data_IF_973402304021
#
_entry.id   IF_973402304021
#
_cell.length_a   1.000
_cell.length_b   1.000
_cell.length_c   1.000
_cell.angle_alpha   90.00
_cell.angle_beta   90.00
_cell.angle_gamma   90.00
#
_symmetry.space_group_name_H-M   'P 1'
#
loop_
_entity.id
_entity.type
_entity.pdbx_description
1 polymer ?
#
# COMPACT_ATOMS: atom_id res chain seq x y z
N UNK A 1 -21.11 -4.16 41.18
CA UNK A 1 -22.02 -3.96 39.91
C UNK A 1 -20.32 -2.25 39.55
N UNK A 2 -19.91 -2.32 38.46
CA UNK A 2 -19.58 -1.42 38.08
C UNK A 2 -19.75 -1.36 36.21
N UNK A 3 -20.62 -0.21 35.89
CA UNK A 3 -21.23 -0.04 34.92
C UNK A 3 -20.13 0.35 33.11
N UNK A 4 -19.61 -0.56 32.48
CA UNK A 4 -19.17 -0.47 31.65
C UNK A 4 -19.78 0.47 30.26
N UNK A 5 -20.12 1.66 30.38
CA UNK A 5 -20.97 2.25 29.92
C UNK A 5 -20.06 2.59 28.71
N UNK A 6 -19.93 1.50 27.98
CA UNK A 6 -19.68 2.39 25.92
C UNK A 6 -20.14 3.42 25.26
N UNK A 7 -19.56 4.87 25.20
CA UNK A 7 -19.72 5.56 24.67
C UNK A 7 -19.53 5.51 23.15
N UNK A 8 -20.87 5.08 22.93
CA UNK A 8 -21.49 4.61 21.43
C UNK A 8 -21.46 6.49 21.30
N UNK A 9 -20.22 7.15 20.53
CA UNK A 9 -20.64 8.29 20.11
C UNK A 9 -20.72 7.94 18.61
N UNK A 10 -22.10 8.35 18.61
CA UNK A 10 -22.64 8.14 16.96
C UNK A 10 -21.89 8.93 16.16
N UNK A 11 -20.92 8.25 15.23
CA UNK A 11 -20.21 8.92 14.51
C UNK A 11 -21.28 9.43 13.47
N UNK A 12 -21.63 10.50 13.70
CA UNK A 12 -22.19 11.57 12.84
C UNK A 12 -21.22 11.59 11.31
N UNK A 13 -19.92 11.01 10.99
CA UNK A 13 -18.81 11.13 9.94
C UNK A 13 -19.23 10.33 9.00
N UNK A 14 -19.89 9.24 9.06
CA UNK A 14 -20.13 8.77 7.84
C UNK A 14 -20.78 9.40 6.78
N UNK A 15 -20.55 9.75 6.07
CA UNK A 15 -20.63 10.13 4.23
C UNK A 15 -21.97 10.91 3.78
N UNK A 16 -22.08 12.19 4.58
CA UNK A 16 -22.98 12.62 3.00
C UNK A 16 -22.95 12.75 2.10
N UNK A 17 -21.66 12.88 1.51
CA UNK A 17 -20.57 12.90 0.67
C UNK A 17 -19.96 12.11 0.23
N UNK A 18 -20.39 11.19 -1.44
CA UNK A 18 -20.22 10.00 -1.99
C UNK A 18 -18.35 9.80 -1.62
N UNK A 19 -17.71 8.76 -1.95
CA UNK A 19 -16.36 8.60 -2.48
C UNK A 19 -15.61 9.66 -2.97
N UNK A 20 -15.86 10.04 -4.12
CA UNK A 20 -15.42 11.37 -5.32
C UNK A 20 -14.88 12.34 -4.50
N UNK A 21 -15.44 12.62 -3.29
CA UNK A 21 -15.48 14.21 -2.67
C UNK A 21 -14.12 14.46 -1.91
N UNK A 22 -14.03 13.12 -0.96
CA UNK A 22 -12.90 13.12 -0.34
C UNK A 22 -11.33 13.37 -1.25
N UNK A 23 -11.04 13.08 -2.28
CA UNK A 23 -9.99 13.20 -3.08
C UNK A 23 -10.18 13.70 -3.78
N UNK A 24 -11.09 14.89 -4.03
CA UNK A 24 -11.63 16.29 -5.16
C UNK A 24 -9.96 17.61 -4.00
N UNK A 25 -9.49 17.74 -4.92
CA UNK A 25 -8.75 19.15 -4.71
C UNK A 25 -9.51 19.80 -5.30
N UNK A 26 -9.52 21.25 -4.54
CA UNK A 26 -10.63 22.82 -5.32
C UNK A 26 -9.67 23.23 -6.32
N UNK A 27 -8.13 23.17 -6.29
CA UNK A 27 -7.55 23.34 -7.89
C UNK A 27 -6.65 22.20 -8.18
N UNK A 28 -6.59 22.15 -9.86
CA UNK A 28 -5.61 21.23 -10.53
C UNK A 28 -4.65 21.34 -10.09
N UNK A 29 -3.41 20.55 -9.69
CA UNK A 29 -2.03 21.04 -9.08
C UNK A 29 -1.03 21.35 -10.84
N UNK A 30 -0.62 22.17 -10.49
CA UNK A 30 0.51 22.59 -11.80
C UNK A 30 1.34 21.68 -11.55
N UNK A 31 1.41 20.24 -11.81
CA UNK A 31 2.42 19.07 -12.37
C UNK A 31 1.82 17.88 -12.33
N UNK A 32 2.58 17.24 -13.75
CA UNK A 32 1.91 16.36 -14.01
C UNK A 32 2.18 15.22 -13.06
N UNK A 33 1.38 14.15 -13.15
CA UNK A 33 1.25 12.70 -13.06
C UNK A 33 2.09 12.11 -12.08
N UNK A 34 3.18 11.88 -13.75
CA UNK A 34 4.75 11.22 -13.83
C UNK A 34 5.45 11.98 -12.58
N UNK A 35 5.71 13.74 -12.85
CA UNK A 35 6.40 14.46 -11.99
C UNK A 35 5.85 14.22 -10.65
N UNK A 36 4.85 14.25 -9.97
CA UNK A 36 4.28 13.99 -8.95
C UNK A 36 4.32 12.47 -8.58
N UNK A 37 4.84 11.72 -9.04
CA UNK A 37 5.21 9.67 -9.03
C UNK A 37 6.77 9.96 -8.40
N UNK A 38 7.33 10.75 -9.44
CA UNK A 38 8.64 11.06 -9.26
C UNK A 38 9.26 12.01 -8.16
N UNK A 39 8.51 12.78 -7.52
CA UNK A 39 8.91 13.72 -6.44
C UNK A 39 8.39 12.66 -5.29
N UNK A 40 7.03 11.43 -5.02
CA UNK A 40 7.30 10.94 -4.36
C UNK A 40 8.02 9.73 -4.09
N UNK A 41 8.36 9.20 -5.04
CA UNK A 41 10.14 7.98 -5.40
C UNK A 41 10.93 8.55 -4.68
N UNK A 42 11.66 10.00 -4.88
CA UNK A 42 12.41 10.43 -4.54
C UNK A 42 12.66 10.59 -3.36
N UNK A 43 11.14 11.47 -2.48
CA UNK A 43 11.38 11.29 -1.21
C UNK A 43 11.18 10.64 -0.18
N UNK A 44 10.34 9.50 -0.40
CA UNK A 44 10.04 8.19 0.42
C UNK A 44 10.58 7.05 0.43
N UNK A 45 11.31 7.25 -0.95
CA UNK A 45 12.13 6.40 -1.31
C UNK A 45 11.89 4.91 -0.61
N UNK A 46 10.25 4.95 -0.78
CA UNK A 46 9.68 3.50 -0.99
C UNK A 46 10.05 2.44 -1.94
N UNK A 47 9.58 0.92 -1.34
CA UNK A 47 10.42 -0.24 -2.12
C UNK A 47 9.57 -0.59 -3.37
N UNK A 48 10.13 -0.84 -4.65
CA UNK A 48 8.62 -1.27 -5.57
C UNK A 48 7.86 -2.02 -5.33
N UNK A 49 7.84 -2.72 -4.03
CA UNK A 49 6.15 -3.75 -4.10
C UNK A 49 5.15 -2.78 -3.17
N UNK A 50 5.45 -1.36 -2.98
CA UNK A 50 4.62 -0.77 -2.41
C UNK A 50 3.77 0.33 -3.23
N UNK A 51 4.40 0.59 -4.38
CA UNK A 51 3.66 0.74 -5.67
C UNK A 51 2.81 0.09 -6.65
N UNK A 52 3.46 -1.10 -6.26
CA UNK A 52 2.25 -2.54 -7.12
C UNK A 52 0.95 -2.47 -6.25
N UNK A 53 1.62 -2.75 -4.73
CA UNK A 53 0.08 -2.69 -3.85
C UNK A 53 -0.52 -1.38 -4.11
N UNK A 54 0.09 -0.52 -4.24
CA UNK A 54 -0.74 0.96 -4.36
C UNK A 54 -1.81 0.74 -5.53
N UNK A 55 -0.91 0.45 -6.62
CA UNK A 55 -1.76 0.03 -7.83
C UNK A 55 -2.50 -0.89 -7.60
N UNK A 56 -2.53 -1.96 -7.17
CA UNK A 56 -3.90 -3.20 -6.78
C UNK A 56 -4.65 -2.28 -5.66
N UNK A 57 -4.86 -1.35 -4.93
CA UNK A 57 -5.47 -0.48 -4.01
C UNK A 57 -6.43 0.28 -4.77
N UNK A 58 -5.76 1.36 -5.96
CA UNK A 58 -6.91 1.75 -6.91
C UNK A 58 -7.18 0.82 -7.79
N UNK A 59 -7.12 0.34 -8.42
CA UNK A 59 -7.81 -1.00 -8.82
C UNK A 59 -9.18 -1.79 -8.09
N UNK A 60 -9.06 -1.99 -7.11
CA UNK A 60 -9.99 -2.36 -5.61
C UNK A 60 -10.79 -1.22 -5.95
N UNK A 61 -10.59 -0.24 -5.53
CA UNK A 61 -11.17 0.90 -5.34
C UNK A 61 -12.17 1.41 -6.29
N UNK A 62 -11.60 1.39 -7.26
CA UNK A 62 -12.66 1.76 -8.79
C UNK A 62 -13.41 0.61 -8.69
N UNK A 63 -13.09 -0.60 -8.55
CA UNK A 63 -13.78 -1.30 -8.70
C UNK A 63 -14.94 -1.26 -7.81
N UNK A 64 -14.95 -1.12 -6.32
CA UNK A 64 -15.73 -0.85 -5.59
C UNK A 64 -16.88 0.26 -5.57
N UNK A 65 -16.42 1.13 -6.08
CA UNK A 65 -17.01 2.60 -6.73
C UNK A 65 -17.05 3.07 -7.99
N UNK A 66 -17.69 2.03 -9.38
CA UNK A 66 -18.00 2.69 -10.03
C UNK A 66 -18.26 4.04 -10.81
N UNK A 67 -18.96 4.78 -10.08
CA UNK A 67 -19.12 5.80 -10.29
C UNK A 67 -17.88 6.69 -9.92
N UNK A 68 -16.88 6.48 -9.32
CA UNK A 68 -15.66 7.36 -8.93
C UNK A 68 -14.95 7.58 -10.35
N UNK A 69 -15.00 8.34 -10.56
CA UNK A 69 -13.68 9.03 -11.94
C UNK A 69 -12.27 9.40 -11.92
N UNK A 70 -11.30 8.66 -11.94
CA UNK A 70 -9.96 9.65 -11.51
C UNK A 70 -9.72 10.79 -12.69
N UNK A 71 -9.57 11.63 -12.17
CA UNK A 71 -9.47 13.11 -12.89
C UNK A 71 -8.46 14.02 -12.47
N UNK A 72 -7.57 14.58 -12.93
CA UNK A 72 -6.64 15.80 -12.71
C UNK A 72 -6.79 16.22 -11.40
N UNK A 73 -8.31 16.54 -11.28
CA UNK A 73 -8.28 16.99 -9.47
C UNK A 73 -8.38 16.12 -8.49
N UNK A 74 -8.46 14.51 -8.76
CA UNK A 74 -8.40 14.15 -7.54
C UNK A 74 -7.22 12.52 -7.53
N UNK A 75 -6.48 12.50 -9.04
CA UNK A 75 -5.57 11.70 -9.04
C UNK A 75 -4.23 11.69 -7.67
N UNK A 76 -3.95 13.05 -7.70
CA UNK A 76 -2.57 13.35 -6.51
C UNK A 76 -3.09 13.08 -5.71
N UNK A 77 -4.60 13.08 -4.98
CA UNK A 77 -4.41 13.04 -3.52
C UNK A 77 -5.18 11.58 -3.21
N UNK A 78 -5.64 11.67 -4.50
CA UNK A 78 -5.33 9.40 -4.66
C UNK A 78 -4.04 9.03 -3.96
N UNK A 79 -2.99 9.02 -5.26
CA UNK A 79 -2.21 8.57 -5.80
C UNK A 79 -1.24 8.81 -4.07
N UNK A 80 -1.15 9.90 -3.62
CA UNK A 80 0.19 9.88 -2.16
C UNK A 80 -0.95 9.32 -1.26
N UNK A 81 -2.58 9.08 -1.35
CA UNK A 81 -3.04 8.47 0.03
C UNK A 81 -2.63 6.78 -0.25
N UNK A 82 -2.89 6.30 -1.74
CA UNK A 82 -3.03 4.93 -2.13
C UNK A 82 -1.54 4.41 -1.43
N UNK A 83 -0.48 5.15 -1.98
CA UNK A 83 1.19 5.09 -1.56
C UNK A 83 1.52 5.12 0.05
N UNK A 84 1.17 5.64 0.29
CA UNK A 84 0.87 5.88 2.10
C UNK A 84 0.23 4.86 2.70
N UNK A 85 -1.06 4.56 2.34
CA UNK A 85 -1.28 3.09 2.79
C UNK A 85 -0.81 1.74 3.06
N UNK A 86 0.02 1.85 1.44
CA UNK A 86 1.08 0.76 0.98
C UNK A 86 2.20 0.36 1.60
N UNK A 87 2.87 1.62 1.95
CA UNK A 87 3.84 2.34 2.36
C UNK A 87 3.77 1.25 4.24
N UNK A 88 3.23 1.45 4.44
CA UNK A 88 2.43 1.40 5.90
C UNK A 88 2.26 -0.14 6.24
N UNK A 89 1.97 -0.73 4.93
CA UNK A 89 0.93 -2.14 4.96
C UNK A 89 2.02 -3.12 4.70
N UNK A 90 2.78 -2.63 3.48
CA UNK A 90 3.97 -3.58 3.08
C UNK A 90 5.35 -3.51 3.64
N UNK A 91 5.36 -2.60 4.42
CA UNK A 91 7.12 -2.19 4.46
C UNK A 91 6.92 -2.07 6.21
N UNK A 92 7.98 -2.88 7.32
CA UNK A 92 8.41 -2.38 8.43
C UNK A 92 8.94 -1.13 8.87
N UNK A 93 9.23 -0.70 7.99
CA UNK A 93 9.65 0.82 8.34
C UNK A 93 8.77 1.66 7.73
N UNK A 94 8.27 2.70 7.80
CA UNK A 94 7.59 3.75 7.68
C UNK A 94 7.44 4.94 8.05
N UNK A 95 7.79 5.93 7.48
CA UNK A 95 7.39 7.69 7.58
C UNK A 95 5.91 8.03 8.29
N UNK A 96 6.18 8.52 8.93
CA UNK A 96 4.45 9.37 9.70
C UNK A 96 4.04 10.35 8.21
N UNK A 97 2.62 9.82 8.48
CA UNK A 97 1.78 11.05 7.67
C UNK A 97 2.21 12.40 7.45
N UNK A 98 2.66 13.10 8.77
CA UNK A 98 3.27 14.45 8.16
C UNK A 98 4.53 14.40 7.37
N UNK A 99 5.29 13.41 7.05
CA UNK A 99 6.28 14.13 6.20
C UNK A 99 5.34 13.21 4.39
N UNK A 100 4.68 12.13 4.80
CA UNK A 100 3.96 12.15 3.37
C UNK A 100 2.74 13.24 3.07
N UNK A 101 2.40 14.23 4.04
CA UNK A 101 1.65 15.43 3.85
C UNK A 101 2.46 16.34 3.09
N UNK A 102 4.00 16.17 3.40
CA UNK A 102 4.86 17.44 3.14
C UNK A 102 5.60 16.90 1.91
N UNK A 103 5.67 15.63 1.39
CA UNK A 103 5.93 15.22 -0.08
C UNK A 103 4.95 15.67 -0.89
N UNK A 104 3.53 15.15 -0.81
CA UNK A 104 2.71 15.44 -1.49
C UNK A 104 2.24 17.11 -1.53
N UNK A 105 2.92 17.78 -0.74
CA UNK A 105 2.42 19.01 -0.64
C UNK A 105 0.74 19.45 0.12
N UNK A 106 0.52 18.65 0.70
CA UNK A 106 -0.89 18.61 1.90
C UNK A 106 -0.68 19.09 3.34
N UNK A 107 -1.14 19.45 3.88
CA UNK A 107 -1.23 19.23 4.98
C UNK A 107 -1.64 18.18 6.02
N UNK A 108 -0.35 17.94 7.34
CA UNK A 108 -0.79 16.77 8.24
C UNK A 108 -2.29 16.51 8.44
N UNK A 109 -2.66 17.51 8.91
CA UNK A 109 -4.12 16.99 9.05
C UNK A 109 -4.72 16.22 8.02
N UNK A 110 -4.99 16.95 7.03
CA UNK A 110 -5.29 16.91 5.63
C UNK A 110 -4.92 15.34 5.46
N UNK A 111 -3.77 14.54 5.36
CA UNK A 111 -2.77 13.52 5.11
C UNK A 111 -3.89 12.80 6.08
N UNK A 112 -3.98 12.98 6.92
CA UNK A 112 -4.43 12.10 8.13
C UNK A 112 -5.81 11.68 7.61
N UNK A 113 -6.76 12.73 7.68
CA UNK A 113 -8.34 12.88 7.44
C UNK A 113 -8.16 12.05 5.90
N UNK A 114 -7.55 11.53 4.41
CA UNK A 114 -6.87 11.09 3.62
C UNK A 114 -6.38 9.69 4.02
N UNK A 115 -6.14 9.54 4.38
CA UNK A 115 -5.54 7.90 5.02
C UNK A 115 -7.01 7.46 5.68
N UNK A 116 -7.38 7.79 6.95
CA UNK A 116 -8.95 7.69 7.65
C UNK A 116 -9.73 7.33 6.43
N UNK A 117 -10.17 8.41 5.59
CA UNK A 117 -11.13 7.84 5.11
C UNK A 117 -11.14 6.93 3.56
N UNK A 118 -9.90 6.67 3.30
CA UNK A 118 -9.53 5.90 2.40
C UNK A 118 -9.58 4.15 3.30
N UNK A 119 -8.98 4.21 4.50
CA UNK A 119 -9.02 2.64 5.20
C UNK A 119 -10.77 2.45 5.41
N UNK A 120 -11.15 3.03 5.96
CA UNK A 120 -13.08 3.11 6.07
C UNK A 120 -13.68 2.79 4.15
N UNK A 121 -13.64 2.94 3.47
CA UNK A 121 -13.83 2.89 1.96
C UNK A 121 -13.51 1.60 1.36
N UNK A 122 -12.20 1.37 2.00
CA UNK A 122 -11.61 0.00 1.61
C UNK A 122 -12.15 -0.87 2.25
N UNK A 123 -13.20 -0.02 3.62
CA UNK A 123 -13.60 -1.38 4.45
C UNK A 123 -12.39 -2.51 5.39
N UNK A 124 -10.74 -1.62 5.52
CA UNK A 124 -9.63 -2.55 5.62
C UNK A 124 -9.59 -3.52 5.14
N UNK A 125 -9.96 -3.96 3.97
CA UNK A 125 -9.65 -4.73 3.11
C UNK A 125 -8.19 -4.92 2.23
N UNK A 126 -7.00 -4.57 2.96
CA UNK A 126 -5.71 -4.65 2.65
C UNK A 126 -4.64 -5.63 1.97
N UNK A 127 -5.14 -6.71 2.55
CA UNK A 127 -4.17 -7.71 2.23
C UNK A 127 -4.38 -8.20 0.71
N UNK A 128 -3.19 -8.61 0.36
CA UNK A 128 -2.57 -8.50 -1.33
C UNK A 128 -2.17 -9.98 -1.35
N UNK A 129 -2.91 -10.54 -1.93
CA UNK A 129 -2.51 -12.32 -1.74
C UNK A 129 -1.40 -12.16 -2.36
N UNK A 130 0.45 -13.43 -2.49
CA UNK A 130 1.27 -13.24 -3.57
C UNK A 130 0.65 -13.84 -4.60
N UNK A 131 -0.07 -14.58 -4.87
CA UNK A 131 -0.62 -14.48 -6.49
C UNK A 131 -1.11 -13.60 -7.30
N UNK A 132 -1.67 -12.44 -6.35
CA UNK A 132 -2.67 -11.38 -7.06
C UNK A 132 -1.14 -10.35 -7.10
N UNK A 133 -0.19 -10.11 -6.14
CA UNK A 133 0.61 -9.08 -6.45
C UNK A 133 1.32 -9.53 -7.83
N UNK A 134 1.95 -11.41 -7.72
CA UNK A 134 2.63 -11.55 -8.90
C UNK A 134 1.98 -11.37 -10.48
N UNK A 135 0.66 -11.69 -10.63
CA UNK A 135 -0.58 -11.40 -11.35
C UNK A 135 -0.39 -9.73 -11.83
N UNK A 136 -0.24 -8.71 -11.04
CA UNK A 136 -0.02 -7.34 -11.19
C UNK A 136 1.47 -6.90 -11.51
N UNK A 137 2.12 -7.62 -11.29
CA UNK A 137 3.79 -7.44 -11.71
C UNK A 137 4.03 -7.71 -12.75
N UNK A 138 3.22 -9.01 -13.13
CA UNK A 138 3.54 -9.15 -14.52
C UNK A 138 2.57 -8.88 -16.05
N UNK A 139 1.67 -7.80 -15.42
CA UNK A 139 0.45 -7.30 -15.95
C UNK A 139 1.30 -5.51 -16.37
N UNK A 140 1.81 -4.97 -15.15
CA UNK A 140 2.33 -3.75 -15.51
C UNK A 140 4.02 -3.93 -16.45
N UNK A 141 4.68 -5.72 -16.08
CA UNK A 141 5.80 -5.78 -17.17
C UNK A 141 5.58 -5.57 -18.24
N UNK A 142 3.99 -6.35 -18.75
CA UNK A 142 3.59 -6.46 -19.91
C UNK A 142 3.15 -4.64 -20.51
N UNK A 143 2.57 -4.08 -19.82
CA UNK A 143 2.24 -2.97 -20.73
C UNK A 143 3.66 -1.87 -20.97
N UNK A 144 4.83 -2.00 -19.75
CA UNK A 144 5.96 -1.14 -19.91
C UNK A 144 6.87 -1.99 -20.97
N UNK A 145 7.04 -2.77 -21.27
CA UNK A 145 7.69 -3.41 -22.45
C UNK A 145 6.86 -2.90 -23.63
N UNK A 146 5.81 -2.65 -23.90
CA UNK A 146 5.26 -1.85 -25.22
C UNK A 146 5.88 -0.08 -25.18
N UNK A 147 6.30 0.23 -23.96
CA UNK A 147 6.14 2.23 -24.22
C UNK A 147 7.71 2.13 -23.47
N UNK A 148 8.69 1.26 -23.34
CA UNK A 148 9.77 1.54 -22.90
C UNK A 148 10.55 0.62 -21.46
N UNK A 149 11.39 -0.49 -21.58
CA UNK A 149 11.15 -1.04 -20.69
C UNK A 149 11.39 -0.91 -19.30
N UNK A 150 10.95 -1.26 -18.19
CA UNK A 150 11.66 -0.92 -16.66
C UNK A 150 11.25 -2.56 -16.50
N UNK A 151 12.27 -3.23 -15.40
CA UNK A 151 11.82 -4.59 -14.85
C UNK A 151 11.67 -4.10 -13.70
N UNK A 152 9.98 -4.99 -12.84
CA UNK A 152 10.10 -4.43 -11.60
C UNK A 152 10.77 -5.84 -10.76
N UNK A 153 11.98 -5.32 -10.06
CA UNK A 153 12.53 -6.15 -9.15
C UNK A 153 11.26 -7.00 -8.39
N UNK A 154 11.65 -7.69 -8.28
CA UNK A 154 10.91 -9.22 -7.63
C UNK A 154 11.75 -9.41 -6.15
N UNK A 155 11.33 -8.70 -5.78
CA UNK A 155 12.44 -8.64 -4.03
C UNK A 155 11.66 -9.38 -3.43
N UNK A 156 10.84 -10.26 -3.23
CA UNK A 156 10.19 -11.60 -2.58
C UNK A 156 10.90 -12.53 -2.41
N UNK A 157 11.56 -13.52 -3.59
CA UNK A 157 12.61 -14.44 -4.00
C UNK A 157 13.42 -14.13 -2.04
N UNK A 158 13.51 -13.26 -1.88
CA UNK A 158 14.55 -13.53 -0.20
C UNK A 158 13.93 -14.16 0.33
N UNK A 159 12.84 -14.08 0.71
CA UNK A 159 12.16 -14.65 1.90
C UNK A 159 12.30 -16.26 1.97
N UNK A 160 11.58 -16.66 0.23
CA UNK A 160 11.50 -18.08 0.30
C UNK A 160 12.25 -18.57 -0.30
N UNK A 161 13.61 -18.37 -0.37
CA UNK A 161 14.91 -19.17 -0.03
C UNK A 161 15.54 -19.34 1.47
N UNK A 162 15.11 -18.18 2.14
CA UNK A 162 15.50 -18.63 3.48
C UNK A 162 14.49 -19.08 4.50
N UNK A 163 13.13 -19.26 4.12
CA UNK A 163 12.27 -20.46 5.02
C UNK A 163 12.95 -21.86 3.73
N UNK A 164 13.16 -22.28 2.73
CA UNK A 164 13.17 -23.46 1.97
C UNK A 164 15.35 -23.71 2.85
N UNK A 165 15.82 -22.91 2.92
CA UNK A 165 17.31 -23.08 3.60
C UNK A 165 16.85 -23.72 4.85
N UNK A 166 16.57 -23.09 6.09
CA UNK A 166 16.27 -23.77 7.22
C UNK A 166 14.99 -24.97 7.23
N UNK A 167 14.34 -25.30 6.55
CA UNK A 167 13.72 -26.34 6.41
C UNK A 167 15.05 -27.58 5.88
N UNK A 168 16.08 -27.42 5.45
CA UNK A 168 17.06 -28.27 5.28
C UNK A 168 17.88 -29.04 6.06
N UNK A 169 18.26 -27.50 7.05
CA UNK A 169 19.04 -27.71 7.88
C UNK A 169 18.16 -28.95 9.08
N UNK A 170 17.21 -28.56 9.65
CA UNK A 170 17.25 -29.26 10.60
C UNK A 170 16.64 -31.07 10.14
N UNK A 171 17.05 -31.17 8.64
CA UNK A 171 16.54 -32.46 8.88
C UNK A 171 18.05 -33.47 8.66
N UNK A 172 19.10 -32.89 8.70
CA UNK A 172 20.44 -33.28 8.39
C UNK A 172 20.86 -33.82 9.73
N UNK A 173 20.51 -33.46 10.72
CA UNK A 173 21.35 -33.48 12.40
C UNK A 173 20.53 -34.06 13.13
N UNK A 174 19.97 -35.40 12.74
CA UNK A 174 19.63 -36.94 13.80
C UNK A 174 19.99 -37.73 13.01
N UNK A 175 20.86 -38.31 12.52
CA UNK A 175 21.51 -39.47 12.56
C UNK A 175 23.20 -39.66 12.86
N UNK A 176 23.87 -39.77 13.67
CA UNK A 176 25.14 -40.21 14.49
C UNK A 176 24.48 -41.08 15.99
N UNK A 177 24.72 -42.41 15.60
CA UNK A 177 24.54 -43.19 17.00
C UNK A 177 25.72 -43.03 18.31
N UNK A 178 25.13 -43.14 19.29
CA UNK A 178 25.74 -43.04 20.40
C UNK A 178 26.83 -43.85 20.77
N UNK A 179 27.92 -43.87 20.46
CA UNK A 179 29.12 -45.29 21.13
C UNK A 179 29.27 -44.65 22.46
N UNK A 180 28.07 -44.92 23.64
CA UNK A 180 28.97 -45.71 24.96
C UNK A 180 30.03 -46.09 25.12
N UNK A 181 31.39 -45.90 25.72
CA UNK A 181 32.32 -46.93 25.74
C UNK A 181 32.17 -46.35 27.45
N UNK A 182 32.03 -47.87 27.64
CA UNK A 182 32.58 -48.23 29.08
C UNK A 182 33.86 -48.12 29.33
#
# INVERSE_FOLDING_TARGET
>A
MARKKRISKNCKWASLSGPARFFDSDETPDMSVQSYLERIFRYTRAGPPVYVVAYVYIDRFCQLYPDFRVGARNVHRLLITTILVASKYVEDMNYRNSYFGRVGGLGTKEMNKLEFEFLFLMKFKLHVNVSVFESYCSHLEREVSIGGGYQIERTLRCAEVEIKSRQTQDSTYNDQPTRILL
#
